data_IF_238655632313
#
_entry.id   IF_238655632313
#
_cell.length_a   1.000
_cell.length_b   1.000
_cell.length_c   1.000
_cell.angle_alpha   90.00
_cell.angle_beta   90.00
_cell.angle_gamma   90.00
#
_symmetry.space_group_name_H-M   'P 1'
#
loop_
_entity.id
_entity.type
_entity.pdbx_description
1 polymer ?
#
# COMPACT_ATOMS: atom_id res chain seq x y z
N UNK A 1 1.14 7.50 -9.87
CA UNK A 1 1.85 6.86 -9.15
C UNK A 1 0.52 8.20 -8.64
N UNK A 2 0.01 7.56 -6.94
CA UNK A 2 -1.46 7.79 -6.47
C UNK A 2 -1.13 7.53 -5.03
N UNK A 3 -2.15 7.92 -4.24
CA UNK A 3 -2.44 8.19 -2.80
C UNK A 3 -3.97 8.26 -2.13
N UNK A 4 -4.29 7.24 -1.37
CA UNK A 4 -5.64 7.73 -0.45
C UNK A 4 -5.25 7.78 0.75
N UNK A 5 -6.43 8.08 1.63
CA UNK A 5 -6.50 8.84 3.38
C UNK A 5 -7.94 8.28 2.95
N UNK A 6 -7.53 7.58 4.49
CA UNK A 6 -9.33 6.99 4.93
C UNK A 6 -9.92 7.96 4.97
N UNK A 7 -11.11 7.09 4.93
CA UNK A 7 -12.38 8.21 4.82
C UNK A 7 -13.26 7.86 6.47
N UNK A 8 -13.05 7.04 7.17
CA UNK A 8 -13.54 6.67 8.06
C UNK A 8 -12.97 7.51 9.43
N UNK A 9 -12.34 8.51 9.32
CA UNK A 9 -12.06 9.50 10.32
C UNK A 9 -10.86 9.21 11.17
N UNK A 10 -10.07 8.06 10.48
CA UNK A 10 -8.55 7.63 11.27
C UNK A 10 -7.60 8.59 10.21
N UNK A 11 -6.60 9.07 10.66
CA UNK A 11 -5.53 9.50 10.06
C UNK A 11 -4.89 8.69 8.79
N UNK A 12 -5.38 7.58 8.50
CA UNK A 12 -4.38 6.38 7.93
C UNK A 12 -4.23 7.06 6.42
N UNK A 13 -2.78 6.78 5.98
CA UNK A 13 -2.75 6.72 4.84
C UNK A 13 -1.91 5.30 3.99
N UNK A 14 -2.56 5.34 2.44
CA UNK A 14 -1.60 4.71 1.65
C UNK A 14 -1.45 5.43 0.20
N UNK A 15 0.13 5.16 0.12
CA UNK A 15 0.48 6.09 -0.72
C UNK A 15 1.41 5.04 -2.07
N UNK A 16 1.45 4.96 -3.19
CA UNK A 16 2.35 4.82 -4.50
C UNK A 16 3.76 5.70 -4.63
N UNK A 17 4.88 4.94 -4.50
CA UNK A 17 6.00 6.34 -4.99
C UNK A 17 7.02 4.81 -5.37
N UNK A 18 8.34 5.65 -5.99
CA UNK A 18 8.96 4.94 -6.61
C UNK A 18 10.58 4.61 -5.61
N UNK A 19 11.09 3.84 -4.93
CA UNK A 19 12.10 3.70 -4.67
C UNK A 19 13.32 4.24 -5.30
N UNK A 20 14.28 4.03 -4.53
CA UNK A 20 16.16 4.61 -5.40
C UNK A 20 16.41 4.34 -6.69
N UNK A 21 15.55 2.86 -6.22
CA UNK A 21 16.15 1.95 -7.51
C UNK A 21 15.04 1.55 -9.31
N UNK A 22 13.78 3.11 -8.39
CA UNK A 22 12.94 3.02 -9.37
C UNK A 22 11.78 1.65 -9.32
N UNK A 23 11.61 1.26 -8.41
CA UNK A 23 11.10 -0.07 -8.06
C UNK A 23 9.83 0.51 -7.52
N UNK A 24 8.45 -0.10 -7.66
CA UNK A 24 7.26 0.52 -7.20
C UNK A 24 6.73 0.12 -5.18
N UNK A 25 6.82 1.44 -4.56
CA UNK A 25 6.77 0.97 -3.30
C UNK A 25 5.94 1.52 -2.47
N UNK A 26 4.68 0.58 -2.00
CA UNK A 26 3.58 1.11 -1.17
C UNK A 26 3.96 1.56 0.21
N UNK A 27 3.99 2.80 0.84
CA UNK A 27 3.78 3.52 1.90
C UNK A 27 2.33 3.73 2.68
N UNK A 28 2.62 2.58 4.23
CA UNK A 28 1.68 3.20 4.77
C UNK A 28 2.19 4.19 5.95
N UNK A 29 1.34 5.23 6.44
CA UNK A 29 1.15 6.13 7.51
C UNK A 29 0.00 5.99 8.11
N UNK A 30 0.30 5.67 9.64
CA UNK A 30 -1.03 5.50 10.72
C UNK A 30 -1.46 7.77 11.35
N UNK A 31 -0.71 8.60 10.10
CA UNK A 31 -0.83 9.48 10.94
C UNK A 31 -0.26 9.84 12.14
N UNK A 32 0.21 8.96 13.29
CA UNK A 32 1.28 9.23 13.96
C UNK A 32 2.65 9.02 14.20
N UNK A 33 2.86 7.42 14.51
CA UNK A 33 4.49 7.48 15.05
C UNK A 33 4.52 5.70 14.06
N UNK A 34 3.65 5.41 13.08
CA UNK A 34 3.89 4.13 12.41
C UNK A 34 4.03 4.52 10.74
N UNK A 35 4.88 4.41 10.60
CA UNK A 35 5.24 4.34 8.95
C UNK A 35 6.11 2.95 8.48
N UNK A 36 4.94 2.49 7.36
CA UNK A 36 5.69 1.19 6.54
C UNK A 36 6.20 1.13 5.44
N UNK A 37 6.73 0.69 4.83
CA UNK A 37 7.14 0.62 3.08
C UNK A 37 7.71 -0.62 2.54
N UNK A 38 6.72 -0.71 2.03
CA UNK A 38 6.99 -1.97 1.15
C UNK A 38 6.93 -2.10 -0.21
N UNK A 39 8.00 -2.76 -0.51
CA UNK A 39 8.31 -3.15 -2.30
C UNK A 39 7.71 -3.96 -2.94
N UNK A 40 6.42 -3.47 -4.12
CA UNK A 40 6.25 -4.40 -4.70
C UNK A 40 7.03 -5.27 -5.72
N UNK A 41 7.15 -7.05 -5.85
CA UNK A 41 8.00 -7.74 -6.43
C UNK A 41 7.76 -8.74 -7.43
N UNK A 42 5.86 -8.46 -7.41
CA UNK A 42 5.01 -9.12 -8.74
C UNK A 42 5.54 -8.56 -9.94
N UNK A 43 6.46 -8.91 -10.97
CA UNK A 43 6.81 -8.91 -12.34
C UNK A 43 5.16 -8.80 -13.15
N UNK A 44 5.02 -7.56 -13.04
CA UNK A 44 3.65 -7.40 -14.24
C UNK A 44 2.99 -6.95 -13.59
N UNK A 45 2.76 -6.70 -12.10
CA UNK A 45 1.58 -5.80 -11.38
C UNK A 45 1.04 -5.28 -12.37
N UNK A 46 -0.40 -4.78 -12.59
CA UNK A 46 -1.00 -3.97 -12.93
C UNK A 46 -1.17 -3.14 -12.36
N UNK A 47 -1.21 -1.47 -12.83
CA UNK A 47 -1.35 -0.44 -11.73
C UNK A 47 -2.32 0.16 -11.53
N UNK A 48 -3.17 -0.72 -12.15
CA UNK A 48 -4.75 -0.45 -11.89
C UNK A 48 -5.16 -1.22 -10.93
N UNK A 49 -4.92 -2.32 -10.36
CA UNK A 49 -5.00 -3.79 -9.93
C UNK A 49 -4.88 -3.20 -8.52
N UNK A 50 -3.59 -2.36 -8.34
CA UNK A 50 -3.00 -1.80 -7.72
C UNK A 50 -3.22 -0.70 -6.86
N UNK A 51 -3.89 0.40 -7.39
CA UNK A 51 -5.01 1.28 -7.03
C UNK A 51 -5.93 0.73 -6.63
N UNK A 52 -6.79 -0.52 -7.34
CA UNK A 52 -8.22 -0.57 -6.28
C UNK A 52 -7.89 -1.37 -5.23
N UNK A 53 -6.60 -2.11 -4.78
CA UNK A 53 -6.06 -2.79 -3.91
C UNK A 53 -6.03 -1.35 -3.07
N UNK A 54 -5.50 -0.82 -2.90
CA UNK A 54 -5.14 0.52 -2.18
C UNK A 54 -6.28 1.05 -1.54
N UNK A 55 -7.43 1.69 -2.65
CA UNK A 55 -8.75 1.81 -2.29
C UNK A 55 -9.39 1.50 -1.44
N UNK A 56 -9.68 0.19 -1.74
CA UNK A 56 -10.04 -0.56 -1.14
C UNK A 56 -9.91 -0.62 0.33
N UNK A 57 -8.63 -1.28 0.66
CA UNK A 57 -7.60 -1.18 2.03
C UNK A 57 -7.91 -0.12 2.94
N UNK A 58 -7.39 1.22 2.64
CA UNK A 58 -7.41 2.46 3.73
C UNK A 58 -9.18 2.46 4.24
N UNK A 59 -9.89 2.07 3.56
CA UNK A 59 -11.31 2.52 3.55
C UNK A 59 -11.91 1.39 5.10
N UNK A 60 -10.73 0.53 5.54
CA UNK A 60 -11.11 -0.67 5.86
C UNK A 60 -10.61 -0.46 7.50
N UNK A 61 -10.99 -0.33 8.79
CA UNK A 61 -10.60 -0.01 10.36
C UNK A 61 -8.80 -0.72 10.40
N UNK A 62 -8.75 -1.79 10.11
CA UNK A 62 -7.60 -2.34 9.94
C UNK A 62 -6.58 -2.19 8.90
N UNK A 63 -6.50 -0.68 8.14
CA UNK A 63 -5.88 -0.72 6.67
C UNK A 63 -4.63 -1.69 6.24
N UNK A 64 -3.75 -2.12 6.93
CA UNK A 64 -2.81 -3.16 6.81
C UNK A 64 -2.76 -4.40 6.63
N UNK A 65 -4.17 -4.99 7.70
CA UNK A 65 -4.23 -6.51 7.51
C UNK A 65 -5.32 -6.09 6.15
N UNK A 66 -5.93 -5.42 5.57
CA UNK A 66 -6.94 -5.01 4.81
C UNK A 66 -6.20 -5.13 3.88
N UNK A 67 -5.27 -4.16 3.37
CA UNK A 67 -4.02 -4.27 2.11
C UNK A 67 -3.56 -5.48 1.71
N UNK A 68 -3.15 -6.26 2.97
CA UNK A 68 -2.23 -7.71 2.64
C UNK A 68 -3.41 -8.57 2.03
N UNK A 69 -4.85 -8.49 2.87
CA UNK A 69 -5.51 -9.21 2.08
C UNK A 69 -6.10 -9.41 0.17
N UNK A 70 -6.24 -8.01 0.06
CA UNK A 70 -6.19 -7.19 -0.96
C UNK A 70 -5.23 -7.50 -2.08
N UNK A 71 -4.28 -7.59 -1.66
CA UNK A 71 -3.02 -7.64 -2.63
C UNK A 71 -2.67 -9.55 -3.07
N UNK A 72 -3.06 -9.95 -2.02
CA UNK A 72 -3.16 -11.74 -1.80
C UNK A 72 -4.15 -12.35 -2.58
N UNK A 73 -5.28 -11.73 -2.48
CA UNK A 73 -6.22 -12.09 -3.64
C UNK A 73 -6.35 -11.97 -4.98
N UNK A 74 -4.97 -10.79 -5.70
CA UNK A 74 -4.73 -10.32 -6.80
C UNK A 74 -3.31 -11.19 -6.94
N UNK A 75 -2.85 -12.09 -6.36
CA UNK A 75 -1.63 -12.49 -6.47
C UNK A 75 -0.06 -11.26 -6.52
N UNK A 76 -0.26 -10.51 -5.81
CA UNK A 76 0.81 -9.33 -5.73
C UNK A 76 1.57 -9.61 -4.14
N UNK A 77 2.43 -9.37 -4.39
CA UNK A 77 3.97 -10.19 -3.49
C UNK A 77 4.52 -8.64 -3.13
N UNK A 78 4.73 -8.76 -1.79
CA UNK A 78 5.50 -7.51 -1.72
C UNK A 78 6.58 -7.89 -0.20
N UNK A 79 7.62 -7.20 -0.49
CA UNK A 79 8.81 -7.13 0.59
C UNK A 79 8.81 -5.92 1.42
N UNK A 80 9.44 -6.56 2.75
CA UNK A 80 9.33 -5.14 3.49
C UNK A 80 11.02 -4.20 2.93
N UNK A 81 10.60 -3.20 3.05
CA UNK A 81 11.72 -1.76 2.49
C UNK A 81 12.22 -1.55 4.08
N UNK A 82 13.35 -2.25 4.62
CA UNK A 82 14.52 -1.75 5.59
C UNK A 82 15.33 -0.76 5.14
N UNK A 83 14.90 0.51 5.39
CA UNK A 83 16.25 1.63 5.49
C UNK A 83 16.95 1.42 6.53
#
# INVERSE_FOLDING_TARGET
MFSFHSKTGASDFLGLRRGRSGEAEIVYDDGAARRMVWRVTSAGCDESSLRDAMERAVSCPRVVAALFAELSTRAITLEVVSH
#
